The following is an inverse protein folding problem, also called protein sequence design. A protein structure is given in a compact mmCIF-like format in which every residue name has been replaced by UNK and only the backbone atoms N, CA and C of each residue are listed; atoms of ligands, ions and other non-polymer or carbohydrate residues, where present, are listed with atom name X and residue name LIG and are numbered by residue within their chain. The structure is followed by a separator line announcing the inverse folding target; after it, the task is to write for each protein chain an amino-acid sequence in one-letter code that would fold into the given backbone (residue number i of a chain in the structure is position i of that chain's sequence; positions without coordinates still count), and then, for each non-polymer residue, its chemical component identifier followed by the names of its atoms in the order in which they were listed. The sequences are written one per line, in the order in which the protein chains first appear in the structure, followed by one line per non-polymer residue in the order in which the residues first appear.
data_IF_130433678965
#
_entry.id   IF_130433678965
#
_cell.length_a   1.000
_cell.length_b   1.000
_cell.length_c   1.000
_cell.angle_alpha   90.00
_cell.angle_beta   90.00
_cell.angle_gamma   90.00
#
_symmetry.space_group_name_H-M   'P 1'
#
loop_
_entity.id
_entity.type
_entity.pdbx_description
1 polymer ?
#
# COMPACT_ATOMS: atom_id res chain seq x y z
N UNK A 1 -0.84 15.01 -23.89
CA UNK A 1 -1.99 14.98 -22.92
C UNK A 1 -1.26 14.87 -21.51
N UNK A 2 -1.49 15.74 -20.69
CA UNK A 2 -1.28 15.43 -19.52
C UNK A 2 -2.31 15.00 -18.79
N UNK A 3 -2.18 13.72 -17.77
CA UNK A 3 -2.92 12.82 -16.85
C UNK A 3 -2.68 13.55 -15.90
N UNK A 4 -3.80 14.11 -15.12
CA UNK A 4 -3.48 14.67 -14.06
C UNK A 4 -4.46 13.73 -13.06
N UNK A 5 -3.83 12.63 -12.44
CA UNK A 5 -4.65 11.83 -11.34
C UNK A 5 -4.56 11.99 -10.23
N UNK A 6 -5.47 12.90 -9.52
CA UNK A 6 -5.68 12.44 -8.09
C UNK A 6 -5.76 11.91 -7.09
N UNK A 7 -5.07 11.32 -5.84
CA UNK A 7 -5.15 10.61 -5.18
C UNK A 7 -6.53 10.10 -4.42
N UNK A 8 -7.54 9.88 -4.68
CA UNK A 8 -8.57 9.64 -4.05
C UNK A 8 -8.41 8.56 -2.76
N UNK A 9 -8.18 8.79 -1.83
CA UNK A 9 -7.27 7.53 -0.59
C UNK A 9 -8.99 7.36 -0.52
N UNK A 10 -9.68 6.14 -0.94
CA UNK A 10 -10.49 5.65 -0.46
C UNK A 10 -10.50 4.43 0.05
N UNK A 11 -10.46 4.55 1.91
CA UNK A 11 -10.56 3.85 2.94
C UNK A 11 -11.43 4.15 3.76
N UNK A 12 -12.60 3.61 3.84
CA UNK A 12 -13.11 3.95 4.98
C UNK A 12 -12.48 3.92 6.33
N UNK A 13 -12.61 5.27 7.20
CA UNK A 13 -11.57 5.23 8.62
C UNK A 13 -12.44 3.69 9.11
N UNK A 14 -11.83 3.43 9.59
CA UNK A 14 -12.51 2.07 10.98
C UNK A 14 -13.20 3.24 12.28
N UNK A 15 -14.24 3.00 12.28
CA UNK A 15 -15.20 3.69 13.16
C UNK A 15 -14.89 3.63 14.27
N UNK A 16 -14.38 4.52 15.23
CA UNK A 16 -14.08 4.47 16.37
C UNK A 16 -15.40 3.99 17.42
N UNK A 17 -15.00 2.56 18.00
CA UNK A 17 -15.81 2.17 19.03
C UNK A 17 -16.38 0.86 18.82
N UNK A 18 -15.91 0.70 16.99
CA UNK A 18 -16.65 -1.01 17.10
C UNK A 18 -15.82 -1.58 17.07
N UNK A 19 -16.30 -2.83 18.05
CA UNK A 19 -15.37 -3.84 18.58
C UNK A 19 -15.27 -5.18 17.01
N UNK A 20 -13.46 -5.39 17.09
CA UNK A 20 -13.44 -6.09 15.90
C UNK A 20 -14.57 -7.47 15.96
N UNK A 21 -15.17 -7.89 15.11
CA UNK A 21 -15.90 -9.11 15.04
C UNK A 21 -15.39 -10.06 14.19
N UNK A 22 -16.19 -11.49 14.33
CA UNK A 22 -14.85 -12.55 13.53
C UNK A 22 -16.07 -11.80 12.16
N UNK A 23 -14.84 -11.95 10.75
CA UNK A 23 -15.68 -11.47 9.78
C UNK A 23 -14.84 -9.72 9.08
N UNK A 24 -13.98 -9.04 10.14
CA UNK A 24 -13.19 -7.84 9.68
C UNK A 24 -12.44 -8.11 9.06
N UNK A 25 -11.85 -8.20 7.66
CA UNK A 25 -10.84 -8.08 7.09
C UNK A 25 -9.24 -7.57 7.23
N UNK A 26 -8.49 -8.49 7.60
CA UNK A 26 -6.92 -8.19 7.66
C UNK A 26 -6.67 -6.83 6.47
N UNK A 27 -6.40 -6.36 6.83
CA UNK A 27 -5.36 -5.27 6.29
C UNK A 27 -4.00 -5.73 5.39
N UNK A 28 -3.92 -5.02 4.48
CA UNK A 28 -2.70 -6.13 3.89
C UNK A 28 -2.33 -4.77 3.09
N UNK A 29 -0.59 -4.84 3.26
CA UNK A 29 0.23 -3.44 2.59
C UNK A 29 1.17 -4.30 1.89
N UNK A 30 1.61 -3.73 0.77
CA UNK A 30 2.93 -3.25 0.12
C UNK A 30 3.63 -2.41 0.16
N UNK A 31 4.96 -2.47 0.13
CA UNK A 31 6.09 -1.24 -0.09
C UNK A 31 6.88 -1.81 -0.71
N UNK A 32 6.94 -0.84 -2.37
CA UNK A 32 7.97 -1.12 -3.37
C UNK A 32 9.18 -0.14 -2.33
N UNK A 33 10.45 -1.12 -2.39
CA UNK A 33 11.53 0.04 -2.16
C UNK A 33 12.15 0.63 -3.24
N UNK A 34 12.81 2.15 -3.53
CA UNK A 34 13.80 2.81 -3.80
C UNK A 34 14.59 1.50 -5.05
N UNK A 35 14.98 1.81 -6.43
CA UNK A 35 16.15 1.10 -6.78
C UNK A 35 17.71 1.38 -6.08
N UNK A 36 18.40 1.14 -6.16
CA UNK A 36 19.86 0.93 -5.82
C UNK A 36 20.65 1.55 -6.79
N UNK A 37 20.89 1.95 -7.10
CA UNK A 37 22.30 2.59 -8.27
C UNK A 37 22.92 1.65 -9.44
N UNK A 38 23.39 0.49 -8.38
CA UNK A 38 23.70 -1.48 -9.01
C UNK A 38 22.46 -1.66 -9.96
N UNK A 39 21.48 -1.74 -9.97
CA UNK A 39 20.13 -2.02 -10.33
C UNK A 39 19.86 -1.35 -11.12
N UNK A 40 19.94 0.33 -11.19
CA UNK A 40 19.59 0.80 -12.67
C UNK A 40 20.52 0.64 -13.84
N UNK A 41 21.64 -0.08 -13.74
CA UNK A 41 22.55 -0.34 -14.78
C UNK A 41 22.12 -1.67 -15.61
N UNK A 42 21.42 -2.42 -14.92
CA UNK A 42 20.69 -3.46 -15.36
C UNK A 42 19.87 -2.89 -16.69
N UNK A 43 19.30 -3.48 -17.80
CA UNK A 43 18.47 -2.43 -19.07
C UNK A 43 17.37 -2.98 -18.80
N UNK A 44 16.77 -3.74 -17.44
CA UNK A 44 15.15 -3.85 -16.68
C UNK A 44 14.55 -2.67 -16.57
N UNK A 45 13.77 -2.37 -17.68
CA UNK A 45 12.28 -2.02 -16.64
C UNK A 45 11.95 -2.03 -15.52
N UNK A 46 11.64 -1.45 -14.54
CA UNK A 46 11.13 -1.95 -13.05
C UNK A 46 9.87 -2.71 -13.46
N UNK A 47 10.55 -4.33 -13.17
CA UNK A 47 9.28 -5.17 -13.13
C UNK A 47 8.46 -4.96 -12.13
N UNK A 48 8.17 -3.74 -11.26
CA UNK A 48 7.63 -4.00 -10.45
C UNK A 48 6.58 -2.12 -10.27
N UNK A 49 5.65 -2.48 -10.46
CA UNK A 49 5.11 -1.17 -10.86
C UNK A 49 3.32 -0.62 -9.70
N UNK A 50 3.60 0.36 -9.56
CA UNK A 50 1.89 0.41 -8.51
C UNK A 50 1.07 1.35 -9.53
N UNK A 51 -0.58 0.59 -9.43
CA UNK A 51 -1.56 1.42 -10.33
C UNK A 51 -2.64 1.18 -8.89
N UNK A 52 -3.11 2.25 -8.54
CA UNK A 52 -4.13 2.34 -7.72
C UNK A 52 -3.76 1.29 -6.24
N UNK A 53 -4.57 0.71 -5.91
CA UNK A 53 -4.37 -0.37 -5.09
C UNK A 53 -3.92 -1.91 -5.70
N UNK A 54 -3.01 -1.74 -6.46
CA UNK A 54 -2.90 -2.73 -7.07
C UNK A 54 -1.44 -2.89 -7.37
N UNK A 55 -0.56 -3.84 -7.38
CA UNK A 55 0.52 -4.32 -7.78
C UNK A 55 0.89 -5.11 -9.08
N UNK A 56 1.29 -4.16 -9.79
CA UNK A 56 1.51 -4.85 -11.31
C UNK A 56 2.96 -5.57 -11.13
N UNK A 57 3.40 -7.15 -11.34
CA UNK A 57 4.57 -7.39 -11.68
C UNK A 57 4.87 -8.22 -12.89
N UNK A 58 5.96 -7.70 -13.98
CA UNK A 58 5.65 -7.45 -15.38
C UNK A 58 7.16 -8.59 -15.49
N UNK A 59 7.67 -9.28 -14.30
CA UNK A 59 9.12 -10.06 -14.48
C UNK A 59 8.85 -11.31 -15.96
N UNK A 60 7.84 -11.47 -16.04
CA UNK A 60 7.71 -12.45 -17.36
C UNK A 60 7.23 -11.70 -18.06
N UNK A 61 6.58 -12.56 -19.37
CA UNK A 61 5.80 -12.05 -20.53
C UNK A 61 4.37 -12.13 -20.21
N UNK A 62 4.13 -12.47 -18.88
CA UNK A 62 2.29 -12.33 -18.42
C UNK A 62 2.72 -11.64 -17.18
N UNK A 63 2.10 -10.27 -17.26
CA UNK A 63 2.18 -9.36 -16.34
C UNK A 63 1.00 -9.90 -15.34
N UNK A 64 1.39 -10.47 -13.93
CA UNK A 64 0.68 -10.78 -12.51
C UNK A 64 0.43 -9.54 -11.76
N UNK A 65 -0.99 -9.57 -11.48
CA UNK A 65 -1.93 -8.85 -10.63
C UNK A 65 -1.91 -9.04 -9.29
N UNK A 66 -1.32 -7.89 -8.59
CA UNK A 66 -1.76 -8.84 -6.81
C UNK A 66 -2.64 -7.26 -6.48
N UNK A 67 -3.63 -7.62 -5.53
CA UNK A 67 -4.17 -6.64 -4.76
C UNK A 67 -4.10 -6.77 -3.31
N UNK A 68 -3.74 -5.55 -2.70
CA UNK A 68 -3.84 -5.26 -1.14
C UNK A 68 -3.91 -3.75 -1.01
N UNK A 69 -4.70 -3.84 0.70
CA UNK A 69 -5.55 -2.60 1.08
C UNK A 69 -4.88 -1.41 0.76
N UNK A 70 -3.36 -1.62 0.89
CA UNK A 70 -2.73 -0.72 0.92
C UNK A 70 -1.34 -0.53 0.09
N UNK A 71 -0.79 0.55 -1.27
CA UNK A 71 0.06 0.25 -1.98
C UNK A 71 1.01 1.25 -1.86
N UNK A 72 2.25 1.11 -1.37
CA UNK A 72 3.06 2.16 -1.27
C UNK A 72 4.28 2.41 -2.02
N UNK A 73 4.38 3.01 -3.07
CA UNK A 73 5.54 3.47 -3.90
C UNK A 73 6.78 3.68 -3.44
N UNK A 74 7.93 3.53 -4.40
CA UNK A 74 9.33 4.21 -3.56
C UNK A 74 9.57 5.42 -3.30
N UNK A 75 8.36 6.43 -3.86
CA UNK A 75 8.40 7.86 -3.19
C UNK A 75 7.71 8.01 -1.96
N UNK A 76 7.08 6.98 -1.72
CA UNK A 76 6.45 7.30 -0.36
C UNK A 76 7.33 7.54 1.20
N UNK A 77 6.84 8.46 1.60
CA UNK A 77 7.64 8.48 2.92
C UNK A 77 7.23 7.98 4.57
N UNK A 78 8.49 7.34 4.96
CA UNK A 78 7.75 6.64 6.27
C UNK A 78 6.64 7.19 6.94
N UNK A 79 6.45 8.37 7.00
CA UNK A 79 5.07 8.82 7.49
C UNK A 79 4.22 8.92 6.91
N UNK A 80 4.12 8.47 5.55
CA UNK A 80 3.11 8.04 4.39
C UNK A 80 2.42 6.92 5.33
N UNK A 81 3.67 5.96 5.27
CA UNK A 81 2.62 4.52 5.24
C UNK A 81 2.71 4.27 6.88
N UNK A 82 3.24 5.05 7.62
CA UNK A 82 2.81 4.98 9.26
C UNK A 82 1.57 5.68 9.29
N UNK A 83 1.08 6.36 8.79
CA UNK A 83 -0.36 7.07 9.06
C UNK A 83 -1.51 6.07 7.84
N UNK A 84 -0.93 5.45 7.00
CA UNK A 84 -2.02 4.61 6.45
C UNK A 84 -2.04 3.43 6.69
N UNK A 85 -0.91 2.60 7.40
CA UNK A 85 -0.67 1.44 8.02
C UNK A 85 -0.85 1.08 9.44
N UNK A 86 -0.47 2.19 9.96
CA UNK A 86 -0.38 1.33 11.26
C UNK A 86 -0.70 2.64 13.06
N UNK A 87 -1.13 3.75 12.13
CA UNK A 87 -1.66 4.69 13.15
C UNK A 87 -3.12 4.45 13.26
N UNK A 88 -3.80 3.48 12.51
CA UNK A 88 -5.19 3.08 12.60
C UNK A 88 -4.92 2.03 13.30
N UNK A 89 -3.75 1.46 13.63
CA UNK A 89 -4.06 0.21 14.73
C UNK A 89 -3.84 0.84 15.88
N UNK A 90 -2.45 1.77 16.33
CA UNK A 90 -2.19 2.69 17.46
C UNK A 90 -3.59 3.12 18.10
N UNK A 91 -4.76 3.83 17.51
CA UNK A 91 -5.61 4.46 17.82
C UNK A 91 -6.72 3.57 17.91
N UNK A 92 -7.01 2.48 17.71
CA UNK A 92 -7.30 1.34 18.08
C UNK A 92 -7.43 0.73 19.26
N UNK A 93 -6.27 0.17 19.15
CA UNK A 93 -5.21 0.39 20.80
C UNK A 93 -5.96 0.96 21.96
N UNK A 94 -5.56 1.96 21.66
CA UNK A 94 -5.99 3.22 22.64
C UNK A 94 -7.49 3.62 22.71
N UNK A 95 -8.49 2.85 21.97
CA UNK A 95 -9.72 3.06 21.83
C UNK A 95 -10.38 1.89 22.89
N UNK A 96 -9.24 0.76 23.70
CA UNK A 96 -9.47 -0.63 24.29
C UNK A 96 -9.84 -1.99 23.36
N UNK A 97 -9.49 -1.15 21.89
CA UNK A 97 -9.90 -2.21 20.80
C UNK A 97 -8.61 -3.21 20.79
N UNK A 98 -8.80 -4.71 20.80
CA UNK A 98 -7.56 -5.71 20.52
C UNK A 98 -7.28 -5.48 19.37
N UNK A 99 -5.77 -5.41 18.87
CA UNK A 99 -5.72 -6.04 17.39
C UNK A 99 -5.37 -7.13 17.08
#
# INVERSE_FOLDING_TARGET
DQFTSSTTLVSSPRTPGKKLTKGDPIITGIRLRPFLEREATIDDAPAVQIFENNVICTQNSRPQIFKFTNCFDASTTNKNVYDGMIRPAVLASLQGMYI
#
